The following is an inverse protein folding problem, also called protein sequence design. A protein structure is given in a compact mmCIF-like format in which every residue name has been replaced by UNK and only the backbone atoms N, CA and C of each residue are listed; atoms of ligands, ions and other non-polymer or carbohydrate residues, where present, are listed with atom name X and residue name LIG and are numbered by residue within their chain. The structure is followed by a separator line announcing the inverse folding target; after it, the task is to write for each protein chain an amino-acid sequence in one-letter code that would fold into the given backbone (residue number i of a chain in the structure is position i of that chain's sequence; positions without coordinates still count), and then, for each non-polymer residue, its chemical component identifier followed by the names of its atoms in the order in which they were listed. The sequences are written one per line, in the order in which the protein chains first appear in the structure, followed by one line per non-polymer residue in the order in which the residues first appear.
data_IF_970008545851
#
_entry.id   IF_970008545851
#
_cell.length_a   1.000
_cell.length_b   1.000
_cell.length_c   1.000
_cell.angle_alpha   90.00
_cell.angle_beta   90.00
_cell.angle_gamma   90.00
#
_symmetry.space_group_name_H-M   'P 1'
#
loop_
_entity.id
_entity.type
_entity.pdbx_description
1 polymer ?
#
# COMPACT_ATOMS: atom_id res chain seq x y z
N UNK A 1 -3.93 -1.91 15.11
CA UNK A 1 -5.34 -2.43 14.36
C UNK A 1 -5.22 -3.66 13.52
N UNK A 2 -5.66 -4.73 13.05
CA UNK A 2 -4.89 -5.53 12.23
C UNK A 2 -5.95 -5.60 11.12
N UNK A 3 -5.70 -6.11 10.09
CA UNK A 3 -6.18 -6.40 8.92
C UNK A 3 -7.10 -7.23 8.91
N UNK A 4 -7.13 -8.14 9.65
CA UNK A 4 -7.71 -9.48 9.78
C UNK A 4 -9.40 -9.48 9.50
N UNK A 5 -9.70 -8.32 9.84
CA UNK A 5 -11.16 -8.24 9.52
C UNK A 5 -12.22 -8.53 8.34
N UNK A 6 -11.11 -8.47 7.36
CA UNK A 6 -11.44 -9.17 6.18
C UNK A 6 -11.62 -10.29 5.57
N UNK A 7 -10.14 -11.43 5.72
CA UNK A 7 -10.18 -12.21 6.15
C UNK A 7 -11.00 -13.46 6.91
N UNK A 8 -11.45 -12.88 8.33
CA UNK A 8 -12.31 -13.57 9.34
C UNK A 8 -13.69 -13.79 7.92
N UNK A 9 -13.84 -12.82 6.99
CA UNK A 9 -15.19 -12.89 6.07
C UNK A 9 -14.95 -13.70 4.95
N UNK A 10 -13.84 -13.64 4.52
CA UNK A 10 -13.69 -14.60 3.13
C UNK A 10 -12.76 -15.59 3.23
N UNK A 11 -11.97 -15.61 4.43
CA UNK A 11 -10.93 -16.60 4.23
C UNK A 11 -9.33 -16.03 3.69
N UNK A 12 -8.89 -16.46 4.48
CA UNK A 12 -7.11 -15.73 4.44
C UNK A 12 -6.76 -16.04 2.59
N UNK A 13 -6.88 -17.52 2.22
CA UNK A 13 -6.47 -17.68 1.16
C UNK A 13 -7.11 -17.07 0.37
N UNK A 14 -8.50 -16.51 0.05
CA UNK A 14 -9.12 -15.66 -0.91
C UNK A 14 -8.42 -14.49 -0.88
N UNK A 15 -8.35 -13.45 0.03
CA UNK A 15 -7.88 -12.50 0.52
C UNK A 15 -6.58 -12.26 -0.48
N UNK A 16 -5.44 -13.16 0.26
CA UNK A 16 -4.29 -13.74 -0.59
C UNK A 16 -4.43 -13.58 -2.52
N UNK A 17 -5.20 -14.11 -2.30
CA UNK A 17 -5.86 -14.32 -4.18
C UNK A 17 -6.20 -13.13 -5.00
N UNK A 18 -7.13 -12.52 -3.83
CA UNK A 18 -7.59 -11.15 -4.26
C UNK A 18 -6.56 -10.43 -4.33
N UNK A 19 -5.76 -9.85 -3.52
CA UNK A 19 -4.71 -9.25 -3.33
C UNK A 19 -3.62 -9.24 -4.34
N UNK A 20 -3.22 -10.78 -5.01
CA UNK A 20 -2.80 -11.21 -5.93
C UNK A 20 -2.79 -10.48 -7.49
N UNK A 21 -4.11 -10.75 -7.36
CA UNK A 21 -4.73 -10.49 -8.36
C UNK A 21 -4.98 -8.86 -8.83
N UNK A 22 -5.16 -8.52 -7.45
CA UNK A 22 -5.06 -6.62 -7.50
C UNK A 22 -3.74 -6.57 -8.37
N UNK A 23 -3.16 -6.85 -7.66
CA UNK A 23 -0.93 -6.31 -7.75
C UNK A 23 -1.10 -6.43 -9.94
N UNK A 24 -1.29 -7.39 -9.85
CA UNK A 24 -1.08 -7.75 -11.51
C UNK A 24 -2.44 -7.07 -12.16
N UNK A 25 -3.46 -6.52 -12.15
CA UNK A 25 -4.14 -5.53 -13.20
C UNK A 25 -3.42 -4.17 -12.99
N UNK A 26 -3.25 -4.12 -12.17
CA UNK A 26 -2.65 -2.67 -11.64
C UNK A 26 -1.20 -2.15 -11.98
N UNK A 27 -0.60 -3.35 -12.33
CA UNK A 27 1.01 -3.33 -12.15
C UNK A 27 1.33 -2.54 -13.51
N UNK A 28 1.09 -2.69 -14.91
CA UNK A 28 1.32 -1.82 -16.15
C UNK A 28 1.42 -0.48 -16.14
N UNK A 29 0.03 0.15 -15.53
CA UNK A 29 -0.18 1.29 -15.25
C UNK A 29 0.88 2.02 -14.39
N UNK A 30 0.10 1.38 -12.84
CA UNK A 30 1.32 1.93 -11.61
C UNK A 30 2.70 1.83 -11.81
N UNK A 31 3.06 0.72 -12.51
CA UNK A 31 4.46 0.53 -12.61
C UNK A 31 5.36 1.89 -13.45
N UNK A 32 4.13 2.58 -14.76
CA UNK A 32 4.61 3.39 -15.37
C UNK A 32 4.41 5.12 -14.93
N UNK A 33 3.47 4.56 -14.46
CA UNK A 33 3.00 6.08 -12.91
C UNK A 33 4.61 6.36 -12.20
N UNK A 34 5.06 5.43 -11.82
CA UNK A 34 6.01 5.13 -10.53
C UNK A 34 7.42 5.77 -11.12
N UNK A 35 7.47 4.93 -12.81
CA UNK A 35 8.78 5.50 -13.34
C UNK A 35 8.81 6.92 -13.68
N UNK A 36 7.58 7.45 -14.05
CA UNK A 36 7.31 8.96 -14.54
C UNK A 36 7.53 10.06 -13.16
N UNK A 37 7.06 9.47 -11.97
CA UNK A 37 7.23 9.90 -10.78
C UNK A 37 8.96 10.30 -9.87
N UNK A 38 9.65 9.29 -11.13
CA UNK A 38 10.50 9.02 -10.39
C UNK A 38 12.01 7.85 -10.02
N UNK A 39 10.86 6.93 -9.89
CA UNK A 39 11.21 5.63 -9.93
C UNK A 39 12.46 5.26 -10.23
N UNK A 40 13.67 4.80 -10.12
CA UNK A 40 14.52 4.08 -10.64
C UNK A 40 15.62 2.84 -10.32
N UNK A 41 15.59 2.34 -10.73
CA UNK A 41 16.69 0.79 -10.60
C UNK A 41 17.89 1.29 -10.13
N UNK A 42 18.09 0.58 -8.88
CA UNK A 42 19.34 0.87 -8.08
C UNK A 42 18.85 1.49 -6.66
N UNK A 43 17.35 1.76 -6.57
CA UNK A 43 17.10 2.57 -5.80
C UNK A 43 17.07 1.65 -4.07
N UNK A 44 17.01 2.47 -2.75
CA UNK A 44 16.37 1.54 -1.52
C UNK A 44 14.69 2.48 -1.54
N UNK A 45 13.96 0.71 -1.44
CA UNK A 45 12.64 1.28 -1.67
C UNK A 45 11.73 1.03 -0.34
N UNK A 46 11.00 1.26 0.28
CA UNK A 46 9.64 1.05 1.23
C UNK A 46 8.45 0.83 0.51
N UNK A 47 8.34 -0.59 0.63
CA UNK A 47 6.65 -1.15 0.09
C UNK A 47 5.88 -1.37 1.58
N UNK A 48 4.83 -0.13 1.69
CA UNK A 48 4.45 -0.16 3.13
C UNK A 48 3.12 -0.40 3.01
N UNK A 49 2.96 -1.15 3.51
CA UNK A 49 1.63 -2.74 3.30
C UNK A 49 2.32 -3.55 2.53
N UNK A 50 2.84 -4.24 2.39
CA UNK A 50 3.40 -4.94 1.58
C UNK A 50 2.12 -6.07 1.25
N UNK A 51 1.73 -6.33 2.41
CA UNK A 51 0.65 -7.76 2.23
C UNK A 51 1.55 -8.94 1.86
N UNK A 52 1.14 -10.23 1.15
CA UNK A 52 1.53 -11.32 0.66
C UNK A 52 2.66 -11.18 -0.15
N UNK A 53 3.31 -9.73 -0.25
CA UNK A 53 4.51 -9.76 -0.97
C UNK A 53 4.20 -9.57 -3.01
N UNK A 54 2.92 -9.98 -2.95
CA UNK A 54 2.66 -9.83 -4.47
C UNK A 54 3.31 -8.69 -5.39
N UNK A 55 3.14 -7.31 -4.59
CA UNK A 55 3.45 -6.13 -5.16
C UNK A 55 4.83 -6.09 -5.19
N UNK A 56 5.27 -6.19 -4.17
CA UNK A 56 7.30 -6.18 -3.64
C UNK A 56 7.43 -7.57 -4.49
N UNK A 57 7.17 -8.26 -5.16
CA UNK A 57 7.79 -8.95 -5.84
C UNK A 57 7.91 -8.70 -7.45
N UNK A 58 6.61 -8.15 -7.96
CA UNK A 58 6.86 -6.99 -9.17
C UNK A 58 7.99 -6.19 -9.13
N UNK A 59 7.89 -5.29 -8.11
CA UNK A 59 9.21 -4.38 -7.73
C UNK A 59 10.61 -5.18 -8.17
N UNK A 60 10.81 -6.26 -7.40
CA UNK A 60 12.24 -6.99 -7.32
C UNK A 60 12.33 -7.47 -8.83
N UNK A 61 11.38 -8.07 -9.58
CA UNK A 61 11.44 -8.06 -11.09
C UNK A 61 11.56 -7.49 -11.99
N UNK A 62 11.07 -6.09 -11.72
CA UNK A 62 11.51 -5.22 -12.67
C UNK A 62 12.50 -3.87 -12.26
N UNK A 63 12.89 -4.20 -11.07
CA UNK A 63 14.16 -3.47 -10.33
C UNK A 63 15.25 -3.75 -9.98
N UNK A 64 16.51 -5.32 -10.84
CA UNK A 64 17.10 -6.16 -10.52
C UNK A 64 18.42 -5.65 -9.68
N UNK A 65 18.65 -4.29 -9.36
CA UNK A 65 19.50 -3.63 -8.42
C UNK A 65 19.41 -2.87 -7.43
N UNK A 66 17.88 -2.67 -7.05
CA UNK A 66 17.04 -2.35 -5.72
C UNK A 66 17.04 -2.40 -4.74
N UNK A 67 16.94 -2.41 -3.57
CA UNK A 67 17.00 -2.46 -2.14
C UNK A 67 15.63 -2.61 -1.70
N UNK A 68 14.77 -3.66 -1.62
CA UNK A 68 13.15 -3.16 -1.30
C UNK A 68 13.16 -3.90 0.08
N UNK A 69 12.61 -2.75 1.30
CA UNK A 69 11.87 -3.45 2.11
C UNK A 69 10.44 -3.29 2.13
N UNK A 70 9.88 -4.39 2.67
CA UNK A 70 8.17 -4.60 2.96
C UNK A 70 8.05 -4.37 4.44
N UNK A 71 7.46 -3.54 4.62
CA UNK A 71 6.92 -3.10 6.25
C UNK A 71 5.70 -3.49 5.92
N UNK A 72 5.00 -4.16 6.60
CA UNK A 72 3.65 -5.07 7.11
C UNK A 72 3.36 -5.42 8.74
N UNK A 73 2.09 -5.13 8.87
CA UNK A 73 1.35 -5.27 10.13
C UNK A 73 0.73 -6.40 10.42
N UNK A 74 0.49 -7.24 9.22
CA UNK A 74 0.27 -8.54 9.69
C UNK A 74 0.68 -9.49 9.47
N UNK A 75 0.88 -9.95 10.68
CA UNK A 75 1.91 -11.63 10.57
C UNK A 75 1.58 -12.71 9.90
N UNK A 76 0.26 -12.90 9.54
CA UNK A 76 -0.15 -14.28 8.66
C UNK A 76 0.21 -13.52 7.07
N UNK A 77 0.09 -12.22 7.02
CA UNK A 77 0.64 -11.73 5.56
C UNK A 77 2.22 -11.80 5.12
N UNK A 78 2.36 -11.42 6.57
CA UNK A 78 4.17 -11.21 6.24
C UNK A 78 4.91 -12.43 5.86
N UNK A 79 3.94 -13.79 6.99
CA UNK A 79 4.87 -15.04 6.94
C UNK A 79 4.43 -15.84 5.27
N UNK A 80 3.21 -15.17 4.89
CA UNK A 80 3.26 -15.33 3.69
C UNK A 80 4.13 -14.92 2.37
N UNK A 81 4.46 -13.61 2.99
CA UNK A 81 5.55 -12.58 1.87
C UNK A 81 6.65 -13.16 1.93
N UNK A 82 7.03 -13.61 3.55
CA UNK A 82 8.82 -14.29 3.11
C UNK A 82 8.89 -15.57 2.94
N UNK A 83 7.85 -16.59 2.71
CA UNK A 83 7.65 -17.83 1.75
C UNK A 83 7.83 -17.73 0.97
N UNK A 84 6.53 -17.27 -0.12
CA UNK A 84 6.49 -16.24 -1.18
C UNK A 84 8.41 -16.27 -1.98
N UNK A 85 8.74 -15.65 -1.06
CA UNK A 85 10.00 -14.33 -1.60
C UNK A 85 11.48 -14.73 -0.82
N UNK A 86 11.19 -15.87 -0.73
CA UNK A 86 12.25 -16.89 0.24
C UNK A 86 13.52 -16.94 -0.85
N UNK A 87 13.47 -16.91 -1.84
CA UNK A 87 14.73 -17.11 -2.64
C UNK A 87 15.34 -15.90 -2.97
N UNK A 88 14.98 -14.43 -2.86
CA UNK A 88 15.45 -13.44 -3.24
C UNK A 88 16.50 -13.14 -1.81
N UNK A 89 17.79 -13.24 -2.14
CA UNK A 89 18.88 -12.62 -1.50
C UNK A 89 18.62 -11.43 -0.62
N UNK A 90 19.34 -11.71 0.95
CA UNK A 90 18.86 -10.59 1.57
C UNK A 90 19.32 -9.29 1.53
N UNK A 91 20.14 -8.74 0.69
CA UNK A 91 20.96 -7.60 -0.12
C UNK A 91 19.56 -6.84 -0.58
N UNK A 92 18.61 -7.57 -1.16
CA UNK A 92 17.71 -7.07 -1.74
C UNK A 92 16.23 -7.06 -1.21
N UNK A 93 16.03 -7.74 -0.44
CA UNK A 93 14.49 -7.65 0.49
C UNK A 93 14.72 -8.20 1.16
N UNK A 94 14.35 -7.31 2.28
CA UNK A 94 14.16 -7.24 3.68
C UNK A 94 12.44 -6.86 3.97
N UNK A 95 11.61 -8.10 5.08
CA UNK A 95 10.84 -7.56 5.50
C UNK A 95 10.54 -7.39 6.93
N UNK A 96 9.80 -6.13 7.42
CA UNK A 96 9.88 -5.89 8.86
C UNK A 96 8.33 -5.87 9.03
N UNK A 97 7.77 -6.37 10.31
CA UNK A 97 6.97 -6.54 11.30
C UNK A 97 6.29 -5.04 11.76
N UNK A 98 5.56 -4.21 11.47
CA UNK A 98 5.58 -3.12 12.10
C UNK A 98 3.87 -2.09 11.24
N UNK A 99 3.96 -1.38 11.90
CA UNK A 99 3.15 -0.32 11.79
C UNK A 99 3.47 0.82 11.22
N UNK A 100 2.83 1.80 9.65
CA UNK A 100 3.57 2.65 9.53
C UNK A 100 3.33 4.11 10.23
N UNK A 101 2.41 3.90 11.60
CA UNK A 101 2.51 4.72 12.65
C UNK A 101 3.30 5.05 13.48
N UNK A 102 3.99 3.76 13.58
CA UNK A 102 5.91 3.45 14.36
C UNK A 102 6.18 2.60 13.59
N UNK A 103 7.40 2.83 12.80
CA UNK A 103 7.81 1.91 11.92
C UNK A 103 9.17 0.96 12.43
N UNK A 104 10.05 2.40 13.46
CA UNK A 104 11.10 1.86 14.02
C UNK A 104 11.76 1.46 12.84
N UNK A 105 11.65 2.04 11.69
CA UNK A 105 13.00 1.91 10.84
C UNK A 105 13.69 3.09 10.89
N UNK A 106 14.90 2.98 10.20
CA UNK A 106 15.39 4.27 10.46
C UNK A 106 15.43 5.47 9.26
N UNK A 107 15.42 6.69 10.19
CA UNK A 107 15.23 7.76 9.09
C UNK A 107 16.25 8.47 8.28
N UNK A 108 15.89 8.89 7.28
CA UNK A 108 16.34 9.19 5.51
C UNK A 108 17.05 7.73 5.20
N UNK A 109 16.56 6.93 4.89
CA UNK A 109 17.05 5.89 4.27
C UNK A 109 16.60 5.34 3.30
N UNK A 110 15.29 6.06 3.06
CA UNK A 110 14.48 5.56 1.43
C UNK A 110 15.06 6.24 0.64
N UNK A 111 15.01 6.03 -0.54
CA UNK A 111 14.98 6.86 -2.01
C UNK A 111 13.63 7.56 -2.64
N UNK A 112 12.75 5.88 -2.29
CA UNK A 112 11.37 5.83 -2.65
C UNK A 112 10.48 5.16 -1.92
N UNK A 113 9.29 5.77 -1.84
CA UNK A 113 8.42 4.97 -0.59
C UNK A 113 6.95 4.53 -1.24
N UNK A 114 6.50 3.64 -1.76
CA UNK A 114 4.93 3.09 -1.66
C UNK A 114 4.22 2.62 -0.92
N UNK A 115 3.08 3.35 -0.85
CA UNK A 115 1.88 3.33 0.21
C UNK A 115 0.77 3.05 -1.17
N UNK A 116 0.33 1.88 -0.60
CA UNK A 116 -0.86 1.36 -2.13
C UNK A 116 -1.86 0.14 -0.98
N UNK A 117 -2.90 1.14 -1.20
CA UNK A 117 -4.34 0.92 -0.61
C UNK A 117 -3.98 0.65 0.79
N UNK A 118 -3.19 1.60 1.50
CA UNK A 118 -3.27 1.81 2.60
C UNK A 118 -4.22 2.19 3.77
N UNK A 119 -3.70 3.75 3.04
CA UNK A 119 -4.40 5.08 3.65
C UNK A 119 -6.04 5.17 3.77
N UNK A 120 -6.70 4.05 3.29
CA UNK A 120 -7.88 4.00 3.24
C UNK A 120 -8.02 3.33 4.63
N UNK A 121 -7.20 2.45 5.21
CA UNK A 121 -6.82 1.60 6.35
C UNK A 121 -6.12 2.25 7.88
N UNK A 122 -5.93 3.64 7.38
CA UNK A 122 -5.47 4.28 8.85
C UNK A 122 -6.46 4.93 9.16
N UNK A 123 -6.45 4.97 10.66
CA UNK A 123 -6.90 5.87 11.58
C UNK A 123 -6.47 7.58 11.79
N UNK A 124 -4.90 7.64 11.71
CA UNK A 124 -4.17 8.40 11.59
C UNK A 124 -3.64 8.66 10.88
N UNK A 125 -4.11 9.11 9.63
CA UNK A 125 -3.15 9.38 8.28
C UNK A 125 -2.37 10.42 8.28
N UNK A 126 -2.83 11.52 9.24
CA UNK A 126 -1.18 12.23 9.36
C UNK A 126 -0.26 11.85 9.99
N UNK A 127 -0.26 11.36 10.87
CA UNK A 127 1.09 10.70 11.26
C UNK A 127 1.76 9.40 10.73
N UNK A 128 0.85 8.63 10.27
CA UNK A 128 1.76 8.04 9.33
C UNK A 128 2.80 8.84 7.53
N UNK A 129 2.14 10.13 7.18
CA UNK A 129 2.30 10.91 6.44
C UNK A 129 3.75 11.46 6.95
N UNK A 130 3.65 12.11 8.17
CA UNK A 130 4.82 12.29 9.13
C UNK A 130 5.81 11.21 9.10
N UNK A 131 5.33 9.95 9.57
CA UNK A 131 6.35 9.36 9.38
C UNK A 131 7.48 9.23 8.08
N UNK A 132 6.18 8.38 7.33
CA UNK A 132 6.80 8.47 5.56
C UNK A 132 7.96 9.91 5.72
N UNK A 133 7.73 10.62 5.78
CA UNK A 133 8.41 11.96 5.60
C UNK A 133 9.73 11.87 5.96
N UNK A 134 9.66 11.47 7.37
CA UNK A 134 11.21 11.14 7.92
C UNK A 134 12.22 9.72 7.75
N UNK A 135 10.89 9.09 6.93
CA UNK A 135 11.92 7.79 6.80
C UNK A 135 12.01 7.94 5.35
N UNK A 136 12.30 8.86 4.53
CA UNK A 136 12.61 9.95 2.79
C UNK A 136 13.94 10.35 3.40
N UNK A 137 15.00 9.81 2.05
CA UNK A 137 16.33 10.53 2.76
C UNK A 137 15.39 12.14 1.93
N UNK A 138 16.08 13.48 2.18
CA UNK A 138 16.65 14.78 1.73
C UNK A 138 16.20 14.20 -0.55
N UNK A 139 15.09 14.89 -0.67
CA UNK A 139 14.66 14.98 -2.40
C UNK A 139 14.22 13.16 -2.50
N UNK A 140 13.59 12.97 -1.53
CA UNK A 140 12.92 11.05 -1.73
C UNK A 140 11.75 11.35 -2.35
N UNK A 141 11.24 10.42 -2.69
CA UNK A 141 9.77 10.53 -3.05
C UNK A 141 8.92 9.41 -2.59
N UNK A 142 7.55 9.83 -2.51
CA UNK A 142 6.48 8.92 -1.75
C UNK A 142 5.69 9.03 -3.11
N UNK A 143 4.88 7.83 -3.48
CA UNK A 143 3.73 7.54 -4.10
C UNK A 143 3.08 6.71 -3.10
N UNK A 144 1.47 7.48 -3.16
CA UNK A 144 0.59 6.94 -2.48
C UNK A 144 -0.44 6.31 -3.42
N UNK A 145 -1.14 5.35 -3.85
CA UNK A 145 -1.83 5.01 -4.34
C UNK A 145 -3.15 4.28 -3.42
N UNK A 146 -4.14 5.00 -4.30
CA UNK A 146 -5.42 4.68 -2.70
C UNK A 146 -6.65 5.24 -3.70
N UNK A 147 -8.01 4.58 -2.96
CA UNK A 147 -9.18 4.83 -3.61
C UNK A 147 -9.96 6.08 -3.70
N UNK A 148 -10.63 6.65 -4.21
CA UNK A 148 -11.76 7.44 -4.24
C UNK A 148 -12.95 7.55 -4.44
N UNK A 149 -13.73 6.71 -3.81
CA UNK A 149 -15.18 6.42 -4.42
C UNK A 149 -15.95 7.42 -4.70
N UNK A 150 -15.83 8.58 -4.11
CA UNK A 150 -16.42 10.06 -4.80
C UNK A 150 -16.76 9.97 -6.37
N UNK A 151 -15.50 9.14 -7.22
CA UNK A 151 -15.50 9.01 -8.91
C UNK A 151 -16.92 7.84 -8.94
N UNK A 152 -17.08 7.34 -8.32
CA UNK A 152 -18.21 6.22 -8.85
C UNK A 152 -19.52 6.87 -8.70
N UNK A 153 -19.83 8.01 -8.40
CA UNK A 153 -21.26 8.92 -8.53
C UNK A 153 -21.32 9.34 -9.57
N UNK A 154 -20.80 9.37 -10.32
CA UNK A 154 -20.74 10.28 -11.68
C UNK A 154 -21.67 9.66 -13.11
N UNK A 155 -22.23 8.51 -12.58
CA UNK A 155 -23.11 7.98 -13.50
C UNK A 155 -24.29 7.96 -12.96
N UNK A 156 -25.71 8.52 -13.94
CA UNK A 156 -26.63 7.62 -12.91
C UNK A 156 -27.00 6.38 -12.61
N UNK A 157 -28.00 6.53 -11.29
CA UNK A 157 -27.48 5.57 -10.07
C UNK A 157 -28.58 4.11 -10.78
N UNK A 158 -27.87 3.06 -11.63
CA UNK A 158 -28.78 1.98 -11.80
C UNK A 158 -28.82 1.22 -10.68
N UNK A 159 -30.47 0.16 -10.83
CA UNK A 159 -30.77 -0.48 -9.55
C UNK A 159 -29.40 -1.56 -9.19
N UNK A 160 -28.76 -1.96 -9.69
CA UNK A 160 -27.68 -3.23 -9.61
C UNK A 160 -26.66 -2.19 -8.76
N UNK A 161 -26.23 -1.02 -8.65
CA UNK A 161 -25.29 0.18 -8.45
C UNK A 161 -25.98 0.30 -7.01
N UNK A 162 -26.90 0.33 -6.66
CA UNK A 162 -27.82 0.48 -5.62
C UNK A 162 -27.48 -0.68 -4.53
N UNK A 163 -28.03 -1.74 -4.84
CA UNK A 163 -28.45 -3.13 -4.33
C UNK A 163 -26.68 -3.16 -3.84
N UNK A 164 -25.42 -3.31 -5.03
CA UNK A 164 -24.62 -3.73 -4.26
C UNK A 164 -23.72 -2.73 -3.21
N UNK A 165 -24.22 -1.23 -3.22
CA UNK A 165 -24.02 -0.04 -2.25
C UNK A 165 -24.16 -0.58 -0.91
N UNK A 166 -25.36 -1.38 -0.75
CA UNK A 166 -25.66 -1.73 0.89
C UNK A 166 -24.57 -2.69 1.39
N UNK A 167 -24.40 -3.75 0.64
CA UNK A 167 -23.91 -4.90 0.98
C UNK A 167 -22.09 -4.44 1.47
N UNK A 168 -21.60 -3.49 0.23
CA UNK A 168 -20.31 -2.68 0.24
C UNK A 168 -20.20 -1.94 1.56
N UNK A 169 -21.02 -1.27 1.94
CA UNK A 169 -20.69 -0.30 2.89
C UNK A 169 -21.38 -0.40 4.02
N UNK A 170 -21.73 -2.05 4.29
CA UNK A 170 -21.81 -2.87 5.34
C UNK A 170 -20.41 -2.99 5.68
N UNK A 171 -19.69 -3.67 4.72
CA UNK A 171 -18.22 -4.18 4.89
C UNK A 171 -17.48 -3.08 5.12
N UNK A 172 -17.27 -1.61 4.74
CA UNK A 172 -16.79 -0.68 5.04
C UNK A 172 -17.26 -0.28 6.17
N UNK A 173 -18.08 -0.38 6.35
CA UNK A 173 -18.94 0.35 8.05
C UNK A 173 -17.94 -0.66 8.68
N UNK A 174 -17.95 -2.28 9.27
CA UNK A 174 -17.34 -2.66 10.05
C UNK A 174 -16.06 -2.80 9.96
N UNK A 175 -15.02 -2.81 8.79
CA UNK A 175 -13.41 -2.45 8.43
C UNK A 175 -13.14 -1.14 8.87
N UNK A 176 -14.18 -0.30 9.15
CA UNK A 176 -13.49 1.14 9.27
C UNK A 176 -12.72 1.73 8.40
N UNK A 177 -13.46 1.68 6.60
CA UNK A 177 -12.57 1.84 5.82
C UNK A 177 -13.09 3.42 5.27
N UNK A 178 -12.07 3.87 4.86
CA UNK A 178 -12.10 5.35 4.51
C UNK A 178 -11.65 5.52 2.70
N UNK A 179 -12.38 4.95 2.45
CA UNK A 179 -12.42 4.73 0.57
C UNK A 179 -13.12 6.64 -0.31
N UNK A 180 -12.81 7.22 0.61
CA UNK A 180 -12.80 8.72 0.61
C UNK A 180 -11.66 9.36 0.89
N UNK A 181 -10.03 8.65 0.79
CA UNK A 181 -8.83 9.12 1.34
C UNK A 181 -8.58 9.79 0.28
N UNK A 182 -8.61 9.21 -0.96
CA UNK A 182 -8.06 9.35 -1.99
C UNK A 182 -8.14 10.89 -2.85
N UNK A 183 -9.05 11.60 -2.30
CA UNK A 183 -9.07 13.26 -2.44
C UNK A 183 -8.57 13.92 -1.68
N UNK A 184 -8.21 13.00 -0.30
CA UNK A 184 -8.23 14.06 0.93
C UNK A 184 -5.99 13.89 1.02
N UNK A 185 -5.41 12.71 -0.06
CA UNK A 185 -4.30 12.59 0.33
C UNK A 185 -3.17 14.30 -0.37
N UNK A 186 -3.75 15.00 -1.06
CA UNK A 186 -2.93 16.09 -1.89
C UNK A 186 -2.76 17.35 -0.35
N UNK A 187 -4.36 17.42 0.33
CA UNK A 187 -4.15 18.55 1.72
C UNK A 187 -2.97 17.65 2.54
N UNK A 188 -2.53 15.86 2.81
CA UNK A 188 -2.57 15.41 3.73
C UNK A 188 -1.19 15.71 3.53
N UNK A 189 -0.30 15.42 2.16
CA UNK A 189 1.00 15.66 2.16
C UNK A 189 1.62 16.98 1.73
N UNK A 190 0.86 18.01 1.51
CA UNK A 190 0.30 19.38 1.59
C UNK A 190 0.82 20.08 3.08
N UNK A 191 -0.11 19.14 3.41
CA UNK A 191 0.05 19.45 5.70
C UNK A 191 1.14 19.08 6.34
N UNK A 192 1.98 18.09 5.83
CA UNK A 192 3.41 17.72 6.27
C UNK A 192 4.61 17.93 5.93
N UNK A 193 4.41 18.75 5.13
CA UNK A 193 5.33 19.63 3.91
C UNK A 193 6.30 18.93 2.83
N UNK A 194 5.21 18.30 2.73
CA UNK A 194 5.75 17.56 0.61
C UNK A 194 5.42 18.50 -0.32
N UNK A 195 6.27 18.96 -0.78
CA UNK A 195 5.78 19.46 -2.76
C UNK A 195 5.02 19.10 -3.72
#
# INVERSE_FOLDING_TARGET
MSYNSIYDIIGLNNEVNRLETQAKLGWSKEFRALKWLGLKDGMKILDVGSGPGSYTELLLENLPNSEITGLEIDKNLLSIAKDRLKDYPSERLNFKYGSILNSGLKENSFDFIICRFVYQHLEKPLAATREIYKLLKPGGIVAIIDSDRGLYGVSEPDILFKSGRGFISQIERRAKWNREIGRKLLKILKYEGFD
#
